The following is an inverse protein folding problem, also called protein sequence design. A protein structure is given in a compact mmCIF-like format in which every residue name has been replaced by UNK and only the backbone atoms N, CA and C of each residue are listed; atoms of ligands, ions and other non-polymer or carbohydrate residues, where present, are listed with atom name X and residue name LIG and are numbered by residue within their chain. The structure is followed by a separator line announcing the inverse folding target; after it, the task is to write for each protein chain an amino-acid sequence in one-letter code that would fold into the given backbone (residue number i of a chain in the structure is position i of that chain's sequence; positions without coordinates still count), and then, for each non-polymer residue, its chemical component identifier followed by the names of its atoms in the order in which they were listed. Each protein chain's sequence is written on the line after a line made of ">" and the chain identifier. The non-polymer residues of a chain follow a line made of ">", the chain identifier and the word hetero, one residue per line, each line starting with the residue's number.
data_IF_018012132728
#
_entry.id   IF_018012132728
#
_cell.length_a   1.000
_cell.length_b   1.000
_cell.length_c   1.000
_cell.angle_alpha   90.00
_cell.angle_beta   90.00
_cell.angle_gamma   90.00
#
_symmetry.space_group_name_H-M   'P 1'
#
loop_
_entity.id
_entity.type
_entity.pdbx_description
1 polymer ?
#
# COMPACT_ATOMS: atom_id res chain seq x y z
N UNK A 1 -30.07 -13.10 9.24
CA UNK A 1 -30.55 -12.03 10.12
C UNK A 1 -29.17 -10.73 8.95
N UNK A 2 -29.51 -9.59 8.65
CA UNK A 2 -29.35 -8.85 7.91
C UNK A 2 -28.13 -8.32 9.11
N UNK A 3 -28.02 -8.31 10.03
CA UNK A 3 -27.14 -7.27 11.16
C UNK A 3 -25.72 -7.42 11.07
N UNK A 4 -25.28 -9.10 11.38
CA UNK A 4 -24.21 -9.91 10.74
C UNK A 4 -23.30 -10.04 9.01
N UNK A 5 -24.16 -9.15 8.40
CA UNK A 5 -23.12 -8.99 7.18
C UNK A 5 -21.95 -8.19 7.02
N UNK A 6 -20.81 -8.85 6.80
CA UNK A 6 -19.50 -7.79 6.84
C UNK A 6 -19.81 -6.81 5.93
N UNK A 7 -18.82 -5.09 6.63
CA UNK A 7 -19.05 -4.03 5.76
C UNK A 7 -17.95 -3.51 6.01
N UNK A 8 -17.16 -2.10 5.22
CA UNK A 8 -16.21 -1.97 5.24
C UNK A 8 -15.30 -1.68 6.68
N UNK A 9 -15.79 -1.86 7.39
CA UNK A 9 -15.57 -1.52 9.14
C UNK A 9 -14.82 -2.66 9.19
N UNK A 10 -15.34 -3.62 9.11
CA UNK A 10 -15.14 -4.82 9.62
C UNK A 10 -14.05 -5.41 8.64
N UNK A 11 -14.35 -5.20 7.52
CA UNK A 11 -12.92 -5.33 6.47
C UNK A 11 -11.41 -4.68 7.19
N UNK A 12 -11.81 -3.96 7.55
CA UNK A 12 -10.41 -2.36 8.05
C UNK A 12 -9.84 -2.82 9.40
N UNK A 13 -10.64 -3.39 9.60
CA UNK A 13 -10.39 -4.16 11.85
C UNK A 13 -9.02 -5.09 10.72
N UNK A 14 -9.92 -6.18 10.14
CA UNK A 14 -9.29 -7.65 9.99
C UNK A 14 -7.80 -7.04 9.32
N UNK A 15 -7.78 -5.84 8.58
CA UNK A 15 -7.03 -5.79 7.65
C UNK A 15 -5.93 -4.89 8.73
N UNK A 16 -6.13 -4.21 9.70
CA UNK A 16 -5.18 -3.62 10.41
C UNK A 16 -4.74 -4.46 11.71
N UNK A 17 -5.39 -5.36 11.92
CA UNK A 17 -4.79 -6.56 13.12
C UNK A 17 -3.67 -7.33 11.94
N UNK A 18 -3.55 -7.53 10.62
CA UNK A 18 -2.62 -8.17 10.05
C UNK A 18 -0.82 -7.00 9.84
N UNK A 19 -1.61 -5.74 9.66
CA UNK A 19 -0.68 -4.78 10.09
C UNK A 19 0.26 -4.78 10.82
N UNK A 20 -1.00 -4.58 12.41
CA UNK A 20 -0.17 -5.13 13.49
C UNK A 20 0.75 -6.44 13.62
N UNK A 21 0.25 -6.80 13.37
CA UNK A 21 0.82 -8.31 13.25
C UNK A 21 2.45 -8.28 12.90
N UNK A 22 2.46 -8.12 11.73
CA UNK A 22 4.05 -7.78 11.35
C UNK A 22 4.62 -9.39 10.81
N UNK A 23 3.59 -10.40 10.39
CA UNK A 23 4.44 -11.64 10.39
C UNK A 23 4.88 -11.18 8.43
N UNK A 24 5.94 -12.86 8.13
CA UNK A 24 6.31 -12.53 6.99
C UNK A 24 4.87 -13.22 5.98
N UNK A 25 3.87 -13.90 6.16
CA UNK A 25 2.66 -13.70 5.54
C UNK A 25 1.39 -12.42 5.93
N UNK A 26 1.73 -11.60 6.78
CA UNK A 26 0.47 -10.95 6.68
C UNK A 26 0.42 -9.81 5.83
N UNK A 27 1.10 -9.47 4.82
CA UNK A 27 0.74 -8.79 3.52
C UNK A 27 0.27 -9.79 2.60
N UNK A 28 0.16 -11.08 2.26
CA UNK A 28 -0.39 -12.03 1.71
C UNK A 28 -1.89 -12.15 1.93
N UNK A 29 -1.70 -12.51 3.51
CA UNK A 29 -3.29 -12.40 4.48
C UNK A 29 -4.11 -10.80 4.14
N UNK A 30 -3.33 -9.97 4.38
CA UNK A 30 -4.21 -8.45 4.20
C UNK A 30 -4.90 -8.35 2.84
N UNK A 31 -3.68 -8.78 1.89
CA UNK A 31 -3.91 -8.58 0.52
C UNK A 31 -5.55 -9.57 -0.01
N UNK A 32 -5.49 -10.85 0.80
CA UNK A 32 -6.35 -12.06 0.07
C UNK A 32 -8.13 -11.32 1.15
N UNK A 33 -8.09 -10.89 2.31
CA UNK A 33 -8.82 -9.81 2.55
C UNK A 33 -9.67 -8.82 1.65
N UNK A 34 -8.73 -8.01 1.68
CA UNK A 34 -8.93 -7.04 0.48
C UNK A 34 -9.40 -7.74 -1.00
N UNK A 35 -8.94 -8.50 -1.17
CA UNK A 35 -9.91 -9.33 -2.43
C UNK A 35 -11.10 -9.61 -2.22
N UNK A 36 -11.37 -10.65 -0.98
CA UNK A 36 -12.79 -10.97 -0.58
C UNK A 36 -13.38 -9.42 -0.79
N UNK A 37 -12.94 -8.51 -0.05
CA UNK A 37 -13.67 -7.13 0.34
C UNK A 37 -14.43 -7.00 -1.23
N UNK A 38 -12.98 -6.58 -1.99
CA UNK A 38 -13.92 -6.31 -3.76
C UNK A 38 -14.61 -7.15 -4.38
N UNK A 39 -14.24 -8.75 -3.80
CA UNK A 39 -15.37 -9.65 -4.19
C UNK A 39 -16.65 -9.53 -4.19
N UNK A 40 -17.11 -8.72 -2.59
CA UNK A 40 -18.27 -8.91 -2.25
C UNK A 40 -18.91 -7.49 -3.10
N UNK A 41 -18.20 -6.81 -2.97
CA UNK A 41 -18.77 -5.35 -3.44
C UNK A 41 -19.22 -5.40 -4.77
N UNK A 42 -18.67 -6.56 -6.02
CA UNK A 42 -19.19 -6.89 -7.26
C UNK A 42 -20.12 -7.76 -6.82
N UNK A 43 -19.77 -8.35 -6.26
CA UNK A 43 -21.78 -9.06 -5.42
C UNK A 43 -22.83 -8.60 -5.33
N UNK A 44 -22.71 -7.01 -5.15
CA UNK A 44 -23.97 -6.20 -5.36
C UNK A 44 -24.15 -5.93 -3.64
N UNK A 45 -22.93 -6.69 -2.63
CA UNK A 45 -22.89 -5.98 -1.27
C UNK A 45 -22.23 -4.48 -1.38
N UNK A 46 -22.84 -3.21 -1.58
CA UNK A 46 -22.64 -2.03 -1.17
C UNK A 46 -21.90 -1.59 0.38
N UNK A 47 -22.25 -2.31 1.01
CA UNK A 47 -21.47 -2.20 2.41
C UNK A 47 -20.21 -2.86 2.16
N UNK A 48 -19.87 -3.09 1.55
CA UNK A 48 -18.43 -3.86 1.43
C UNK A 48 -17.52 -3.26 0.60
N UNK A 49 -17.95 -2.30 0.26
CA UNK A 49 -17.34 -1.26 -1.01
C UNK A 49 -15.76 -0.98 -0.64
N UNK A 50 -15.18 -1.58 -1.11
CA UNK A 50 -13.27 -0.78 -0.59
C UNK A 50 -13.13 0.83 -0.27
N UNK A 51 -12.30 1.55 0.63
CA UNK A 51 -11.98 2.53 0.42
C UNK A 51 -10.47 2.63 0.48
N UNK A 52 -9.94 3.90 -0.18
CA UNK A 52 -8.64 4.05 0.55
C UNK A 52 -8.20 3.68 1.61
N UNK A 53 -8.78 3.47 2.73
CA UNK A 53 -8.29 2.78 3.90
C UNK A 53 -7.69 1.22 3.80
N UNK A 54 -8.92 0.63 3.46
CA UNK A 54 -8.65 -0.54 3.03
C UNK A 54 -7.49 -1.03 1.83
N UNK A 55 -6.96 -0.07 1.39
CA UNK A 55 -5.55 -0.30 -0.19
C UNK A 55 -4.63 -0.21 0.72
N UNK A 56 -4.28 1.09 1.55
CA UNK A 56 -3.50 1.70 2.78
C UNK A 56 -3.04 0.78 3.47
N UNK A 57 -3.83 0.08 3.69
CA UNK A 57 -3.71 -1.00 5.08
C UNK A 57 -2.92 -1.95 4.43
N UNK A 58 -3.35 -2.80 3.20
CA UNK A 58 -2.59 -3.66 2.49
C UNK A 58 -1.56 -3.15 2.34
N UNK A 59 -1.33 -1.88 1.88
CA UNK A 59 0.26 -0.81 1.08
C UNK A 59 0.91 -0.81 2.78
N UNK A 60 0.61 -0.82 3.78
CA UNK A 60 1.51 -0.63 5.19
C UNK A 60 1.48 -2.18 5.54
N UNK A 61 0.76 -3.11 5.46
CA UNK A 61 1.28 -4.46 5.58
C UNK A 61 2.55 -4.90 4.85
N UNK A 62 2.55 -4.76 3.52
CA UNK A 62 3.80 -4.86 2.78
C UNK A 62 4.75 -4.78 3.12
N UNK A 63 4.82 -2.78 3.17
CA UNK A 63 5.86 -1.58 3.72
C UNK A 63 6.45 -2.44 5.04
N UNK A 64 5.81 -3.14 6.03
CA UNK A 64 6.21 -3.42 7.27
C UNK A 64 7.00 -4.80 7.67
N UNK A 65 6.73 -5.64 6.14
CA UNK A 65 7.32 -7.29 6.52
C UNK A 65 8.17 -7.24 6.91
N UNK A 66 8.44 -7.98 7.77
CA UNK A 66 9.84 -8.08 8.33
C UNK A 66 10.19 -9.33 7.57
N UNK A 67 11.96 -9.52 7.24
CA UNK A 67 12.80 -10.61 6.26
C UNK A 67 13.64 -9.94 5.83
N UNK A 68 14.27 -10.87 4.50
CA UNK A 68 15.92 -10.83 4.19
C UNK A 68 15.84 -9.54 2.64
N UNK A 69 16.29 -9.45 2.04
CA UNK A 69 16.07 -8.73 0.98
C UNK A 69 15.52 -9.22 -0.25
N UNK A 70 15.83 -11.03 -0.27
CA UNK A 70 15.41 -11.77 -1.43
C UNK A 70 14.19 -11.84 -1.23
N UNK A 71 13.51 -11.61 0.23
CA UNK A 71 11.86 -12.36 0.44
C UNK A 71 11.35 -11.07 -0.12
N UNK A 72 11.53 -9.77 0.23
CA UNK A 72 11.65 -8.20 0.00
C UNK A 72 10.99 -8.26 -1.57
N UNK A 73 11.55 -8.89 -2.77
CA UNK A 73 11.41 -8.33 -3.36
C UNK A 73 10.10 -8.83 -4.24
N UNK A 74 9.43 -9.94 -4.04
CA UNK A 74 7.91 -10.19 -4.25
C UNK A 74 7.18 -9.49 -3.82
N UNK A 75 7.22 -9.15 -2.59
CA UNK A 75 6.41 -8.69 -1.34
C UNK A 75 5.86 -6.84 -2.47
N UNK A 76 7.64 -6.33 -2.89
CA UNK A 76 6.95 -4.93 -3.48
C UNK A 76 6.20 -5.15 -4.70
N UNK A 77 6.30 -6.00 -5.65
CA UNK A 77 5.10 -6.20 -6.96
C UNK A 77 3.82 -6.50 -5.77
N UNK A 78 3.80 -7.26 -4.76
CA UNK A 78 2.15 -6.92 -4.67
C UNK A 78 1.80 -5.82 -4.15
N UNK A 79 2.74 -4.88 -2.96
CA UNK A 79 2.54 -3.67 -3.14
C UNK A 79 2.43 -2.39 -4.22
N UNK A 80 3.13 -2.55 -5.44
CA UNK A 80 2.70 -2.03 -6.71
C UNK A 80 1.75 -2.48 -7.13
N UNK A 81 1.42 -3.36 -7.57
CA UNK A 81 -0.61 -4.16 -8.01
C UNK A 81 -1.23 -3.56 -7.30
N UNK A 82 -1.38 -3.24 -5.53
CA UNK A 82 -2.41 -2.78 -4.83
C UNK A 82 -2.66 -1.06 -5.08
N UNK A 83 -0.93 -0.67 -5.58
CA UNK A 83 -0.87 0.85 -5.70
C UNK A 83 -1.87 1.33 -7.24
N UNK A 84 -1.50 0.36 -7.76
CA UNK A 84 -1.79 0.27 -9.18
C UNK A 84 -3.38 0.23 -9.54
N UNK A 85 -3.99 -0.70 -8.61
CA UNK A 85 -5.51 -1.30 -8.71
C UNK A 85 -6.04 0.19 -8.15
N UNK A 86 -5.38 0.33 -6.79
CA UNK A 86 -5.78 1.75 -6.40
C UNK A 86 -5.69 3.16 -7.40
N UNK A 87 -4.93 3.42 -7.98
CA UNK A 87 -5.29 4.39 -9.08
C UNK A 87 -6.40 4.33 -10.42
N UNK A 88 -6.71 2.88 -10.78
CA UNK A 88 -7.60 2.55 -11.63
C UNK A 88 -8.76 2.57 -10.53
N UNK A 89 -9.02 2.68 -9.50
CA UNK A 89 -10.21 2.71 -8.47
C UNK A 89 -11.32 3.74 -8.45
N UNK A 90 -12.41 3.55 -9.04
CA UNK A 90 -13.82 4.05 -9.01
C UNK A 90 -14.36 4.53 -7.80
N UNK A 91 -13.49 3.71 -7.06
CA UNK A 91 -14.78 3.57 -5.71
C UNK A 91 -13.89 4.29 -4.38
N UNK A 92 -12.19 4.39 -4.81
CA UNK A 92 -11.49 5.07 -3.70
C UNK A 92 -10.45 5.50 -4.10
N UNK A 93 -9.90 7.20 -3.90
CA UNK A 93 -8.87 7.68 -4.39
C UNK A 93 -7.81 8.02 -3.08
N UNK A 94 -6.63 7.66 -3.70
CA UNK A 94 -5.52 7.36 -2.74
C UNK A 94 -5.30 9.22 -2.15
N UNK A 95 -4.40 9.10 -1.13
CA UNK A 95 -4.03 10.47 -0.19
C UNK A 95 -2.83 10.30 -0.19
N UNK A 96 -2.42 11.62 0.79
CA UNK A 96 -0.62 11.67 1.13
C UNK A 96 -0.54 10.53 1.83
N UNK A 97 -0.73 9.75 2.50
CA UNK A 97 -0.90 8.69 3.65
C UNK A 97 -0.63 7.56 2.60
N UNK A 98 -1.17 7.40 1.88
CA UNK A 98 -1.50 6.35 0.37
C UNK A 98 -0.11 6.35 -0.18
N UNK A 99 0.37 7.69 -0.95
CA UNK A 99 1.65 8.26 -1.59
C UNK A 99 2.90 7.72 -0.36
N UNK A 100 2.64 8.25 0.39
CA UNK A 100 3.88 7.94 1.90
C UNK A 100 3.92 6.52 2.12
N UNK A 101 2.57 6.02 2.00
CA UNK A 101 3.12 4.37 2.23
C UNK A 101 3.91 3.53 0.96
N UNK A 102 3.20 4.16 0.10
CA UNK A 102 4.22 3.41 -1.29
C UNK A 102 5.62 3.86 -1.52
N UNK A 103 6.12 5.24 -1.05
CA UNK A 103 7.26 5.47 -0.92
C UNK A 103 8.23 4.65 0.12
N UNK A 104 7.46 4.53 0.90
CA UNK A 104 8.05 3.21 2.57
C UNK A 104 8.05 2.21 1.80
N UNK A 105 7.32 1.88 1.34
CA UNK A 105 7.51 0.48 0.48
C UNK A 105 8.39 0.25 -0.55
N UNK A 106 8.46 1.26 -1.38
CA UNK A 106 10.27 1.59 -2.06
C UNK A 106 11.15 1.93 -1.28
N UNK A 107 11.40 2.56 -0.32
CA UNK A 107 12.21 2.10 0.41
C UNK A 107 13.18 1.00 1.46
N UNK A 108 11.69 0.22 1.84
CA UNK A 108 12.23 -1.15 2.23
C UNK A 108 12.12 -2.32 1.74
N UNK A 109 11.30 -2.52 0.59
CA UNK A 109 11.21 -3.12 -0.05
C UNK A 109 12.14 -3.17 -1.77
N UNK A 110 12.80 -2.59 -1.69
CA UNK A 110 14.00 -1.96 -2.66
C UNK A 110 15.36 -2.01 -2.52
N UNK A 111 16.29 -2.58 -3.10
CA UNK A 111 17.82 -2.13 -2.70
C UNK A 111 18.10 -0.83 -2.69
N UNK A 112 18.79 -0.22 -1.71
CA UNK A 112 19.24 1.00 -1.33
C UNK A 112 19.81 2.10 -2.92
N UNK A 113 20.21 1.45 -3.58
CA UNK A 113 20.99 1.90 -4.51
C UNK A 113 20.28 0.90 -5.82
N UNK A 114 19.04 0.58 -6.17
CA UNK A 114 18.46 -0.04 -7.10
C UNK A 114 17.68 1.00 -8.09
N UNK A 115 18.27 1.34 -9.42
CA UNK A 115 17.74 2.31 -10.32
C UNK A 115 15.96 2.04 -10.07
N UNK A 116 15.49 0.68 -9.98
CA UNK A 116 14.14 0.20 -9.95
C UNK A 116 13.29 1.37 -8.71
N UNK A 117 14.17 1.45 -7.61
CA UNK A 117 13.85 1.74 -6.39
C UNK A 117 13.64 3.60 -6.71
N UNK A 118 14.48 4.26 -7.44
CA UNK A 118 14.95 5.75 -7.84
C UNK A 118 13.49 5.66 -8.61
N UNK A 119 13.15 5.03 -9.20
CA UNK A 119 12.44 5.08 -10.50
C UNK A 119 11.08 5.06 -10.35
N UNK A 120 10.37 3.95 -9.46
CA UNK A 120 9.46 4.00 -8.79
C UNK A 120 8.92 5.00 -7.85
N UNK A 121 10.19 5.60 -6.65
CA UNK A 121 9.87 6.75 -6.24
C UNK A 121 9.42 7.86 -6.54
N UNK A 122 9.82 8.12 -7.76
CA UNK A 122 9.87 9.63 -8.89
C UNK A 122 8.59 9.43 -9.26
N UNK A 123 7.92 7.94 -9.71
CA UNK A 123 6.54 8.26 -10.42
C UNK A 123 5.51 8.39 -9.19
N UNK A 124 5.60 7.52 -8.60
CA UNK A 124 5.08 8.31 -6.90
C UNK A 124 5.03 9.41 -6.86
N UNK A 125 5.58 10.41 -6.58
CA UNK A 125 5.75 11.37 -6.24
C UNK A 125 5.11 12.25 -7.19
N UNK A 126 5.86 12.24 -8.65
CA UNK A 126 4.84 13.01 -9.70
C UNK A 126 3.68 12.90 -9.61
N UNK A 127 3.17 11.76 -9.59
CA UNK A 127 1.55 11.74 -9.60
C UNK A 127 1.21 12.16 -7.98
N UNK A 128 1.37 12.08 -7.03
CA UNK A 128 1.39 12.39 -5.93
C UNK A 128 1.13 14.07 -6.24
N UNK A 129 2.50 14.65 -6.97
CA UNK A 129 2.98 16.22 -7.30
C UNK A 129 1.19 16.82 -8.11
N UNK A 130 0.89 15.61 -9.23
CA UNK A 130 -0.24 16.14 -9.73
C UNK A 130 -1.38 16.12 -9.18
N UNK A 131 -1.63 15.67 -8.43
CA UNK A 131 -2.84 15.65 -7.84
C UNK A 131 -3.38 16.25 -6.38
N UNK A 132 -2.10 17.28 -6.21
CA UNK A 132 -2.13 17.98 -5.14
C UNK A 132 -1.65 17.22 -3.74
N UNK A 133 -1.56 16.01 -3.34
CA UNK A 133 -1.66 15.26 -2.44
C UNK A 133 0.31 14.94 -1.58
N UNK A 134 0.82 15.91 -2.05
CA UNK A 134 2.62 15.82 -1.52
C UNK A 134 2.24 16.48 -0.18
N UNK A 135 2.18 15.82 0.95
CA UNK A 135 2.49 15.29 2.07
C UNK A 135 3.85 15.52 2.62
N UNK A 136 4.03 15.95 4.02
CA UNK A 136 5.25 15.43 5.40
C UNK A 136 5.42 14.35 4.93
N UNK A 137 5.06 13.48 5.06
CA UNK A 137 5.17 12.01 4.91
C UNK A 137 5.93 11.72 3.47
N UNK A 138 5.06 12.18 2.78
CA UNK A 138 5.69 11.66 0.92
C UNK A 138 7.18 12.21 0.69
N UNK A 139 7.32 14.06 1.29
CA UNK A 139 8.59 14.52 1.20
C UNK A 139 9.69 13.78 1.72
N UNK A 140 9.73 13.04 3.05
CA UNK A 140 10.14 12.43 3.99
C UNK A 140 10.79 11.13 2.80
N UNK A 141 10.06 10.32 2.83
CA UNK A 141 10.34 8.86 2.18
C UNK A 141 10.45 9.15 0.86
N UNK A 142 10.39 10.28 -0.12
CA UNK A 142 11.14 10.65 -1.15
C UNK A 142 12.47 10.76 -1.12
N UNK A 143 13.19 11.71 0.47
CA UNK A 143 14.14 11.89 0.23
C UNK A 143 15.37 10.72 0.70
N UNK A 144 14.52 10.21 1.32
CA UNK A 144 15.15 8.48 1.39
C UNK A 144 15.34 8.14 0.43
N UNK A 145 14.03 7.95 -0.68
CA UNK A 145 14.27 7.26 -1.38
C UNK A 145 15.37 7.99 -2.73
N UNK A 146 15.38 8.53 -3.17
CA UNK A 146 16.25 9.74 -3.90
C UNK A 146 17.44 10.14 -3.93
N UNK A 147 18.54 10.00 -2.70
CA UNK A 147 19.42 10.86 -1.58
C UNK A 147 20.04 9.68 -0.93
N UNK A 148 21.79 10.28 -1.29
CA UNK A 148 22.42 10.43 -1.94
C UNK A 148 23.59 9.52 -2.41
N UNK A 149 24.24 9.24 -3.43
CA UNK A 149 25.32 8.82 -4.02
C UNK A 149 26.67 9.81 -4.15
N UNK A 150 26.89 10.68 -2.87
CA UNK A 150 27.74 11.59 -3.10
C UNK A 150 27.99 11.98 -1.99
N UNK A 151 28.21 11.69 -0.87
CA UNK A 151 29.43 11.89 0.08
C UNK A 151 30.12 10.74 0.64
N UNK A 152 30.84 9.76 -0.22
CA UNK A 152 31.91 9.23 0.49
C UNK A 152 32.96 9.39 -0.40
#
# INVERSE_FOLDING_TARGET
>A
DVTLRPDTILYNICLGAWVKAQTKDSHQRARGILNRQIAMYNKGLKKCRPDVYSYTLVLNSCASMPGTMKERSGVFDVAWKTYQQLLKCDTAVPNHVTYGTVLKACCRLLPRNSNKREQCAREVFNTARREGRVGKMVLGWLRDAVRPHVYE
#
